data_IF_776450742329
#
_entry.id   IF_776450742329
#
_cell.length_a   1.000
_cell.length_b   1.000
_cell.length_c   1.000
_cell.angle_alpha   90.00
_cell.angle_beta   90.00
_cell.angle_gamma   90.00
#
_symmetry.space_group_name_H-M   'P 1'
#
loop_
_entity.id
_entity.type
_entity.pdbx_description
1 polymer ?
#
# COMPACT_ATOMS: atom_id res chain seq x y z
N UNK A 1 -22.45 57.10 -62.06
CA UNK A 1 -22.80 55.86 -61.01
C UNK A 1 -22.43 54.92 -60.84
N UNK A 2 -22.14 54.40 -59.29
CA UNK A 2 -21.04 53.61 -58.01
C UNK A 2 -20.08 53.31 -58.55
N UNK A 3 -18.92 53.88 -57.43
CA UNK A 3 -18.88 53.74 -55.90
C UNK A 3 -18.12 52.29 -55.98
N UNK A 4 -16.96 52.21 -55.35
CA UNK A 4 -16.24 51.79 -54.34
C UNK A 4 -16.45 50.03 -54.03
N UNK A 5 -15.34 49.35 -54.15
CA UNK A 5 -14.81 48.58 -52.71
C UNK A 5 -13.88 48.46 -52.05
N UNK A 6 -13.22 48.71 -50.76
CA UNK A 6 -12.17 48.58 -50.44
C UNK A 6 -12.56 46.96 -50.01
N UNK A 7 -11.64 46.00 -49.60
CA UNK A 7 -11.42 44.73 -49.02
C UNK A 7 -9.64 45.09 -48.07
N UNK A 8 -9.42 45.52 -47.35
CA UNK A 8 -8.84 45.10 -46.05
C UNK A 8 -8.89 43.40 -46.25
N UNK A 9 -7.90 42.42 -46.18
CA UNK A 9 -7.76 41.46 -45.24
C UNK A 9 -6.75 41.31 -43.97
N UNK A 10 -7.56 41.25 -42.66
CA UNK A 10 -7.39 40.64 -41.51
C UNK A 10 -6.05 40.13 -41.28
N UNK A 11 -5.13 40.62 -40.51
CA UNK A 11 -3.88 39.93 -39.82
C UNK A 11 -5.10 38.34 -38.76
N UNK A 12 -4.47 37.22 -39.14
CA UNK A 12 -4.50 36.62 -38.02
C UNK A 12 -3.62 36.10 -37.78
N UNK A 13 -2.90 36.18 -36.61
CA UNK A 13 -2.15 36.02 -35.57
C UNK A 13 -2.51 34.70 -34.90
N UNK A 14 -2.48 33.40 -35.00
CA UNK A 14 -2.15 31.71 -34.92
C UNK A 14 -1.62 31.85 -33.37
N UNK A 15 -2.73 32.73 -32.35
CA UNK A 15 -1.50 32.57 -30.88
C UNK A 15 -1.68 30.77 -30.86
N UNK A 16 -0.34 30.23 -31.16
CA UNK A 16 -0.60 28.41 -29.73
C UNK A 16 -0.30 29.20 -28.71
N UNK A 17 -1.60 28.74 -28.23
CA UNK A 17 -1.16 28.66 -26.32
C UNK A 17 -0.74 27.32 -26.27
N UNK A 18 0.34 27.08 -26.17
CA UNK A 18 1.41 25.63 -25.64
C UNK A 18 0.30 25.30 -24.23
N UNK A 19 -0.72 24.95 -24.42
CA UNK A 19 -0.84 24.00 -23.11
C UNK A 19 0.17 23.34 -22.37
N UNK A 20 0.71 24.10 -21.70
CA UNK A 20 2.01 23.15 -20.55
C UNK A 20 1.27 22.10 -19.83
N UNK A 21 0.77 21.14 -20.37
CA UNK A 21 0.74 19.37 -19.84
C UNK A 21 1.46 19.39 -19.10
N UNK A 22 1.60 20.12 -17.83
CA UNK A 22 2.80 19.63 -16.57
C UNK A 22 2.90 17.38 -16.84
N UNK A 23 3.98 17.58 -16.86
CA UNK A 23 4.76 15.87 -17.18
C UNK A 23 4.74 16.08 -15.81
N UNK A 24 3.65 15.17 -14.36
CA UNK A 24 3.73 14.67 -13.61
C UNK A 24 4.52 13.58 -13.79
N UNK A 25 5.65 13.58 -13.25
CA UNK A 25 6.70 12.69 -13.21
C UNK A 25 6.32 11.81 -11.43
N UNK A 26 5.45 11.30 -11.24
CA UNK A 26 5.05 10.72 -10.45
C UNK A 26 5.29 9.64 -9.74
N UNK A 27 6.91 9.48 -9.41
CA UNK A 27 7.54 8.64 -8.68
C UNK A 27 7.68 9.76 -7.42
N UNK A 28 7.01 9.35 -6.79
CA UNK A 28 7.92 9.39 -5.26
C UNK A 28 8.60 8.77 -4.95
N UNK A 29 9.69 9.14 -4.99
CA UNK A 29 10.96 8.76 -4.77
C UNK A 29 11.47 9.34 -3.71
N UNK A 30 10.69 8.42 -2.68
CA UNK A 30 11.63 8.14 -1.31
C UNK A 30 10.47 8.37 0.06
N UNK A 31 10.54 7.14 0.27
CA UNK A 31 9.63 6.63 1.43
C UNK A 31 11.13 6.99 2.40
N UNK A 32 11.01 7.86 3.66
CA UNK A 32 11.42 7.48 4.46
C UNK A 32 11.59 6.02 5.31
N UNK A 33 12.83 5.86 5.02
CA UNK A 33 12.72 4.48 6.35
C UNK A 33 11.89 3.80 7.46
N UNK A 34 10.78 4.12 7.29
CA UNK A 34 9.02 3.98 8.11
C UNK A 34 8.99 2.34 8.41
N UNK A 35 10.09 1.80 8.61
CA UNK A 35 9.59 0.67 9.91
C UNK A 35 8.89 0.67 10.74
N UNK A 36 8.12 -0.16 11.15
CA UNK A 36 6.98 -0.84 11.94
C UNK A 36 8.05 -0.60 13.28
N UNK A 37 7.84 0.21 14.26
CA UNK A 37 8.39 -0.39 15.61
C UNK A 37 7.78 -1.12 16.22
N UNK A 38 9.25 -1.59 17.10
CA UNK A 38 8.86 -2.74 18.01
C UNK A 38 7.44 -3.05 18.91
N UNK A 39 7.14 -1.66 19.37
CA UNK A 39 5.84 -1.74 19.82
C UNK A 39 4.41 -2.00 18.75
N UNK A 40 4.68 -1.31 18.03
CA UNK A 40 3.51 -1.68 17.24
C UNK A 40 3.47 -3.33 16.73
N UNK A 41 4.65 -3.78 16.21
CA UNK A 41 4.85 -5.14 16.77
C UNK A 41 3.93 -6.18 17.80
N UNK A 42 4.26 -5.54 19.00
CA UNK A 42 3.96 -6.01 20.36
C UNK A 42 2.17 -5.91 19.95
N UNK A 43 1.62 -4.29 19.93
CA UNK A 43 0.44 -4.39 19.71
C UNK A 43 -0.53 -5.16 18.35
N UNK A 44 0.38 -5.54 17.71
CA UNK A 44 -0.28 -6.48 16.09
C UNK A 44 -0.25 -7.74 16.84
N UNK A 45 0.80 -8.36 17.73
CA UNK A 45 0.82 -10.04 18.05
C UNK A 45 -0.43 -9.76 19.12
N UNK A 46 -0.85 -8.89 19.72
CA UNK A 46 -1.22 -9.11 21.08
C UNK A 46 -3.28 -8.97 20.23
N UNK A 47 -3.02 -8.12 18.97
CA UNK A 47 -4.28 -7.75 18.69
C UNK A 47 -4.76 -9.17 17.52
N UNK A 48 -3.84 -9.67 16.51
CA UNK A 48 -4.16 -10.68 16.00
C UNK A 48 -3.61 -12.27 16.71
N UNK A 49 -3.07 -12.41 18.01
CA UNK A 49 -2.96 -13.36 18.60
C UNK A 49 -1.36 -14.29 17.83
N UNK A 50 -0.67 -13.96 17.22
CA UNK A 50 0.53 -14.24 16.56
C UNK A 50 1.62 -13.42 15.95
N UNK A 51 2.89 -13.58 16.07
CA UNK A 51 3.47 -13.33 14.60
C UNK A 51 3.58 -14.12 13.44
N UNK A 52 2.92 -14.01 12.37
CA UNK A 52 3.40 -14.65 10.55
C UNK A 52 3.57 -13.86 10.05
N UNK A 53 4.21 -13.83 9.28
CA UNK A 53 4.50 -13.23 7.45
C UNK A 53 3.64 -12.45 7.35
N UNK A 54 1.83 -13.16 7.52
CA UNK A 54 0.72 -12.08 7.30
C UNK A 54 0.70 -11.27 8.06
N UNK A 55 0.68 -11.05 8.90
CA UNK A 55 0.67 -10.13 9.86
C UNK A 55 1.52 -8.94 10.03
N UNK A 56 2.80 -10.00 9.21
CA UNK A 56 3.89 -8.66 9.46
C UNK A 56 3.72 -7.38 8.28
N UNK A 57 3.30 -8.50 6.92
CA UNK A 57 3.01 -7.84 5.89
C UNK A 57 2.35 -7.05 5.92
N UNK A 58 1.13 -7.05 6.68
CA UNK A 58 0.33 -6.07 6.80
C UNK A 58 0.35 -4.74 7.19
N UNK A 59 1.23 -4.53 8.51
CA UNK A 59 1.80 -3.75 9.10
C UNK A 59 2.92 -2.76 8.19
N UNK A 60 3.27 -3.47 7.44
CA UNK A 60 4.65 -3.05 6.35
C UNK A 60 3.88 -2.17 5.41
N UNK A 61 2.78 -2.98 4.80
CA UNK A 61 1.88 -2.04 3.76
C UNK A 61 1.17 -0.83 4.12
N UNK A 62 0.27 -1.18 5.49
CA UNK A 62 -0.27 -0.05 6.52
C UNK A 62 0.33 0.98 6.44
N UNK A 63 1.60 0.75 7.38
CA UNK A 63 2.70 1.94 7.72
C UNK A 63 3.38 2.32 6.37
N UNK A 64 3.70 1.94 5.24
CA UNK A 64 4.31 2.47 4.04
C UNK A 64 3.44 3.37 3.03
N UNK A 65 2.29 2.74 3.35
CA UNK A 65 1.33 3.18 2.31
C UNK A 65 0.96 4.58 3.20
N UNK A 66 0.91 4.88 4.23
CA UNK A 66 -0.03 5.58 5.37
C UNK A 66 0.91 6.84 5.26
N UNK A 67 2.37 6.97 5.50
CA UNK A 67 3.64 7.64 5.73
C UNK A 67 3.56 8.42 4.03
N UNK A 68 3.86 7.31 3.16
CA UNK A 68 3.57 7.93 1.65
C UNK A 68 2.33 8.62 1.42
N UNK A 69 0.64 8.37 1.47
CA UNK A 69 0.06 9.50 1.53
C UNK A 69 0.26 10.76 2.61
N UNK A 70 0.92 10.87 3.33
CA UNK A 70 0.87 11.99 4.31
C UNK A 70 1.80 12.77 3.82
N UNK A 71 2.95 11.98 3.00
CA UNK A 71 4.51 12.49 2.72
C UNK A 71 3.58 13.55 1.20
N UNK A 72 2.69 12.71 0.58
CA UNK A 72 1.83 13.62 -0.69
C UNK A 72 0.80 14.60 -0.26
N UNK A 73 0.90 14.99 1.28
CA UNK A 73 -0.66 15.98 1.76
C UNK A 73 -1.72 15.54 1.65
N UNK A 74 -1.99 14.21 1.82
CA UNK A 74 -3.03 13.69 1.97
C UNK A 74 -3.63 13.74 3.31
N UNK A 75 -4.84 14.72 3.31
CA UNK A 75 -5.81 15.48 4.50
C UNK A 75 -6.83 14.56 4.91
N UNK A 76 -7.86 14.93 6.05
CA UNK A 76 -8.75 14.15 6.20
C UNK A 76 -8.52 12.92 6.89
N UNK A 77 -9.90 11.82 6.97
CA UNK A 77 -9.71 10.80 7.07
C UNK A 77 -9.13 10.01 6.35
N UNK A 78 -8.35 8.70 6.31
CA UNK A 78 -8.12 7.69 5.29
C UNK A 78 -9.22 6.55 5.25
N UNK A 79 -9.38 5.74 4.08
CA UNK A 79 -10.15 4.65 3.49
C UNK A 79 -8.86 3.69 3.29
N UNK A 80 -9.14 2.43 3.79
CA UNK A 80 -8.19 1.46 2.68
C UNK A 80 -8.68 0.55 2.13
N UNK A 81 -8.71 -0.05 0.57
CA UNK A 81 -8.87 -1.37 0.05
C UNK A 81 -7.92 -2.56 0.12
N UNK A 82 -8.42 -3.53 0.69
CA UNK A 82 -7.17 -4.24 0.61
C UNK A 82 -7.97 -5.66 -0.01
N UNK A 83 -6.84 -6.53 -0.60
CA UNK A 83 -7.57 -7.18 -1.84
C UNK A 83 -7.82 -9.10 -1.68
N UNK A 84 -7.01 -9.24 -0.45
CA UNK A 84 -7.02 -10.52 -0.05
C UNK A 84 -7.59 -10.59 1.40
N UNK A 85 -8.37 -11.88 1.81
CA UNK A 85 -8.92 -11.76 3.07
C UNK A 85 -7.84 -12.79 4.36
N UNK A 86 -6.69 -12.43 4.35
CA UNK A 86 -6.11 -13.20 5.28
C UNK A 86 -5.19 -12.19 6.01
N UNK A 87 -3.87 -12.51 6.89
CA UNK A 87 -3.77 -11.93 8.46
C UNK A 87 -3.28 -10.86 8.26
N UNK A 88 -2.82 -10.14 6.86
CA UNK A 88 -2.41 -9.20 6.80
C UNK A 88 -3.34 -7.96 6.94
N UNK A 89 -4.81 -8.03 6.65
CA UNK A 89 -5.95 -7.32 7.42
C UNK A 89 -5.97 -6.56 8.59
N UNK A 90 -5.67 -7.59 9.50
CA UNK A 90 -4.97 -6.97 10.69
C UNK A 90 -3.48 -6.01 11.24
N UNK A 91 -2.73 -6.10 10.18
CA UNK A 91 -1.64 -5.68 10.08
C UNK A 91 -1.94 -4.32 9.60
N UNK A 92 -3.04 -3.91 8.70
CA UNK A 92 -3.69 -3.18 7.78
C UNK A 92 -4.33 -2.07 9.28
N UNK A 93 -5.20 -2.83 10.06
CA UNK A 93 -5.94 -2.39 11.37
C UNK A 93 -4.46 -1.35 12.09
N UNK A 94 -3.86 -1.97 12.92
CA UNK A 94 -2.79 -1.43 13.19
C UNK A 94 -2.28 -1.04 12.93
N UNK A 95 -1.62 -0.08 11.54
CA UNK A 95 -0.64 0.26 11.00
C UNK A 95 -1.40 1.60 10.56
N UNK A 96 -2.40 1.09 9.58
CA UNK A 96 -2.98 2.38 8.86
C UNK A 96 -3.75 3.38 9.81
N UNK A 97 -4.67 2.57 10.86
CA UNK A 97 -5.73 2.72 11.55
C UNK A 97 -7.30 2.78 10.95
N UNK A 98 -7.16 1.99 9.77
CA UNK A 98 -8.78 2.12 9.24
C UNK A 98 -8.82 0.70 9.41
N UNK A 99 -10.10 0.50 9.90
CA UNK A 99 -10.76 -0.73 10.94
C UNK A 99 -12.16 -1.18 10.08
N UNK A 100 -12.40 -2.24 10.23
CA UNK A 100 -13.40 -2.79 10.02
C UNK A 100 -14.92 -1.75 10.82
N UNK A 101 -14.89 -1.60 12.43
CA UNK A 101 -15.04 -0.99 13.01
C UNK A 101 -15.61 0.45 12.56
N UNK A 102 -14.25 1.73 12.66
CA UNK A 102 -14.51 2.93 11.84
C UNK A 102 -14.69 2.90 10.13
N UNK A 103 -15.43 1.63 10.17
CA UNK A 103 -15.66 1.69 8.20
C UNK A 103 -14.87 2.11 7.01
N UNK A 104 -13.44 2.53 7.74
CA UNK A 104 -12.39 2.69 6.86
C UNK A 104 -11.51 1.26 5.97
N UNK A 105 -12.02 0.24 6.46
CA UNK A 105 -11.24 -0.79 5.95
C UNK A 105 -12.20 -1.45 5.21
N UNK A 106 -12.19 -1.69 3.47
CA UNK A 106 -13.19 -2.91 2.70
C UNK A 106 -11.73 -3.84 2.18
N UNK A 107 -12.36 -4.99 2.29
CA UNK A 107 -11.92 -6.01 1.73
C UNK A 107 -12.27 -7.04 0.84
N UNK A 108 -11.63 -6.67 -0.54
CA UNK A 108 -12.43 -7.23 -1.99
C UNK A 108 -11.33 -8.38 -2.22
N UNK A 109 -12.16 -9.85 -1.92
CA UNK A 109 -11.14 -11.18 -1.92
C UNK A 109 -10.81 -11.46 -3.60
N UNK A 110 -9.35 -11.23 -4.18
CA UNK A 110 -8.87 -11.10 -5.64
C UNK A 110 -7.53 -12.00 -5.85
N UNK A 111 -6.75 -12.64 -4.55
CA UNK A 111 -5.80 -13.18 -4.41
C UNK A 111 -4.52 -12.24 -3.66
N UNK A 112 -4.66 -10.73 -3.81
CA UNK A 112 -3.66 -9.98 -4.24
C UNK A 112 -3.14 -9.22 -3.05
N UNK A 113 -1.94 -9.26 -2.42
CA UNK A 113 -1.25 -8.58 -1.12
C UNK A 113 -1.04 -7.24 -1.85
N UNK A 114 -2.36 -6.37 -2.32
CA UNK A 114 -2.79 -4.81 -2.55
C UNK A 114 -3.58 -4.57 -2.16
N UNK A 115 -2.63 -3.09 -1.38
CA UNK A 115 -3.20 -2.22 -0.15
C UNK A 115 -3.59 -1.17 -1.46
N UNK A 116 -4.78 -0.12 -1.36
CA UNK A 116 -5.02 0.99 -1.78
C UNK A 116 -5.59 1.93 -0.89
N UNK A 117 -4.70 2.81 -0.20
CA UNK A 117 -4.97 3.82 0.82
C UNK A 117 -5.23 5.45 0.05
N UNK A 118 -6.87 5.82 0.17
CA UNK A 118 -7.09 6.84 0.06
C UNK A 118 -7.20 8.13 1.12
N UNK A 119 -6.89 9.26 0.81
CA UNK A 119 -7.22 10.72 1.59
C UNK A 119 -8.75 10.92 0.93
N UNK A 120 -9.86 11.05 1.96
CA UNK A 120 -11.25 11.60 1.84
C UNK A 120 -11.57 12.42 1.26
N UNK A 121 -10.50 13.91 1.54
CA UNK A 121 -10.76 14.88 1.34
C UNK A 121 -10.13 15.50 -0.04
N UNK A 122 -8.73 15.32 -0.16
CA UNK A 122 -8.12 15.56 -0.96
C UNK A 122 -8.28 14.92 -2.38
N UNK A 123 -8.65 13.62 -2.16
CA UNK A 123 -8.82 12.68 -3.18
C UNK A 123 -7.14 11.97 -3.59
N UNK A 124 -5.90 12.54 -2.79
CA UNK A 124 -5.09 11.35 -2.92
C UNK A 124 -4.90 9.86 -2.49
N UNK A 125 -4.40 9.50 -3.08
CA UNK A 125 -4.31 7.53 -3.09
C UNK A 125 -2.93 7.34 -3.79
N UNK A 126 -2.75 6.25 -2.79
CA UNK A 126 -1.76 5.19 -2.94
C UNK A 126 -1.62 3.78 -3.01
N UNK A 127 -0.94 3.46 -3.42
CA UNK A 127 -0.94 1.94 -3.76
C UNK A 127 0.28 1.10 -3.20
N UNK A 128 -0.07 0.23 -1.86
CA UNK A 128 1.21 -0.20 -1.62
C UNK A 128 1.41 -1.80 -2.31
N UNK A 129 1.82 -2.74 -2.98
CA UNK A 129 2.28 -3.76 -2.77
C UNK A 129 3.51 -4.43 -2.18
N UNK A 130 3.92 -5.46 -1.80
CA UNK A 130 4.87 -6.26 -1.54
C UNK A 130 5.91 -6.20 -2.75
N UNK A 131 7.43 -6.95 -1.76
CA UNK A 131 7.92 -7.09 -3.40
C UNK A 131 8.08 -8.45 -3.46
N UNK A 132 8.52 -8.65 -4.48
CA UNK A 132 8.75 -9.88 -4.80
C UNK A 132 9.66 -10.86 -3.93
N UNK A 133 10.53 -10.38 -3.30
CA UNK A 133 11.38 -10.82 -2.13
C UNK A 133 10.46 -11.29 -1.08
N UNK A 134 9.82 -10.23 -0.44
CA UNK A 134 9.24 -10.47 0.55
C UNK A 134 8.03 -11.09 0.67
N UNK A 135 7.31 -11.06 -0.99
CA UNK A 135 6.22 -12.60 -0.82
C UNK A 135 7.09 -14.19 -0.88
N UNK A 136 7.75 -13.95 -1.55
CA UNK A 136 8.39 -15.48 -1.67
C UNK A 136 9.49 -15.80 0.03
N UNK A 137 9.29 -14.91 0.47
CA UNK A 137 9.89 -15.23 2.09
C UNK A 137 9.01 -15.75 2.97
N UNK A 138 7.76 -14.60 2.77
CA UNK A 138 6.41 -15.17 3.21
C UNK A 138 5.99 -16.37 2.91
N UNK A 139 6.00 -17.03 2.06
CA UNK A 139 5.61 -18.02 1.47
C UNK A 139 6.55 -19.45 1.75
N UNK A 140 8.39 -18.94 2.11
CA UNK A 140 8.79 -19.97 2.51
C UNK A 140 8.65 -20.12 3.95
N UNK A 141 8.21 -18.85 4.84
CA UNK A 141 8.17 -19.37 6.25
C UNK A 141 7.29 -19.95 6.35
N UNK A 142 6.03 -19.89 5.81
CA UNK A 142 4.66 -20.65 5.75
C UNK A 142 4.82 -22.17 5.44
N UNK A 143 5.79 -22.49 4.73
CA UNK A 143 6.04 -23.86 4.38
C UNK A 143 6.78 -24.65 5.52
N UNK A 144 7.69 -23.77 5.73
CA UNK A 144 8.91 -23.99 6.82
C UNK A 144 7.90 -24.19 7.88
N UNK A 145 7.38 -23.73 8.57
CA UNK A 145 6.35 -23.60 9.58
C UNK A 145 5.29 -24.57 9.72
N UNK A 146 4.68 -24.88 8.31
CA UNK A 146 3.91 -26.39 8.23
C UNK A 146 4.67 -27.87 8.67
N UNK A 147 5.82 -27.49 7.66
CA UNK A 147 7.09 -28.82 7.93
C UNK A 147 7.41 -29.08 9.54
N UNK A 148 7.53 -27.90 10.16
CA UNK A 148 7.97 -28.04 11.73
C UNK A 148 7.00 -28.50 12.31
N UNK A 149 5.69 -27.72 12.09
CA UNK A 149 4.62 -28.64 13.23
C UNK A 149 4.60 -30.09 12.70
N UNK A 150 4.50 -30.50 11.53
CA UNK A 150 4.42 -31.87 11.24
C UNK A 150 5.82 -32.57 12.40
N UNK A 151 6.42 -32.41 12.87
CA UNK A 151 7.74 -32.88 13.61
C UNK A 151 7.39 -32.68 14.86
N UNK A 152 8.00 -33.95 15.67
CA UNK A 152 7.79 -34.09 17.04
C UNK A 152 8.69 -32.84 17.72
N UNK A 153 8.05 -32.04 18.91
CA UNK A 153 8.58 -30.99 19.25
C UNK A 153 10.19 -31.12 19.86
N UNK A 154 10.59 -32.17 19.84
CA UNK A 154 11.70 -32.52 20.63
C UNK A 154 12.77 -33.53 19.21
N UNK A 155 12.47 -33.12 17.89
CA UNK A 155 13.47 -32.82 16.62
C UNK A 155 14.03 -32.28 16.28
N UNK A 156 15.60 -32.34 16.46
CA UNK A 156 16.68 -31.09 16.21
C UNK A 156 16.00 -30.42 14.82
N UNK A 157 15.70 -31.38 13.34
CA UNK A 157 15.18 -30.76 12.80
C UNK A 157 14.45 -29.67 12.75
N UNK A 158 13.43 -29.65 13.77
CA UNK A 158 12.19 -28.82 14.12
C UNK A 158 12.44 -27.72 14.20
N UNK A 159 13.46 -27.37 15.59
CA UNK A 159 14.28 -26.27 15.69
C UNK A 159 15.04 -25.48 15.13
N UNK A 160 15.65 -26.32 13.64
CA UNK A 160 16.27 -25.77 12.59
C UNK A 160 14.98 -24.98 11.87
N UNK A 161 14.15 -25.33 11.49
CA UNK A 161 13.08 -24.93 10.60
C UNK A 161 12.29 -23.50 11.76
N UNK A 162 12.28 -23.70 12.64
CA UNK A 162 11.93 -23.12 13.72
C UNK A 162 12.90 -21.55 13.18
N UNK A 163 13.78 -21.85 13.12
CA UNK A 163 14.96 -20.90 13.51
C UNK A 163 15.13 -20.52 12.46
N UNK A 164 14.89 -20.68 11.19
CA UNK A 164 14.95 -20.22 9.87
C UNK A 164 13.76 -19.01 9.49
N UNK A 165 12.15 -19.58 10.16
CA UNK A 165 11.38 -19.47 9.98
C UNK A 165 11.38 -17.82 10.66
N UNK A 166 12.15 -18.15 12.29
CA UNK A 166 12.25 -16.60 13.02
C UNK A 166 13.41 -15.79 11.99
N UNK A 167 14.39 -15.99 11.13
CA UNK A 167 15.44 -15.08 10.65
C UNK A 167 14.48 -14.62 9.22
N UNK A 168 13.54 -15.40 8.95
CA UNK A 168 12.72 -14.46 7.79
C UNK A 168 12.12 -13.22 8.41
N UNK A 169 11.34 -13.62 9.57
CA UNK A 169 10.28 -12.21 10.10
C UNK A 169 10.87 -11.42 10.80
N UNK A 170 12.40 -12.10 11.38
CA UNK A 170 13.73 -11.01 11.68
C UNK A 170 14.08 -9.69 10.45
N UNK A 171 14.13 -10.78 8.92
CA UNK A 171 14.15 -9.47 7.85
C UNK A 171 12.82 -8.88 7.78
N UNK A 172 11.83 -9.49 7.72
CA UNK A 172 10.48 -8.91 6.73
C UNK A 172 10.49 -8.00 7.99
N UNK A 173 10.80 -7.93 9.50
CA UNK A 173 10.34 -6.77 10.46
C UNK A 173 11.25 -5.80 10.13
N UNK A 174 12.37 -5.80 10.22
CA UNK A 174 13.49 -4.57 10.34
C UNK A 174 13.95 -4.42 8.74
N UNK A 175 14.07 -4.85 7.57
CA UNK A 175 14.61 -4.48 6.16
C UNK A 175 14.26 -3.29 6.14
N UNK A 176 14.70 -2.24 5.09
CA UNK A 176 14.02 -1.42 4.58
C UNK A 176 13.11 -1.06 4.08
N UNK A 177 11.99 -0.02 4.07
CA UNK A 177 10.99 0.00 3.54
C UNK A 177 10.87 -0.47 2.18
N UNK A 178 11.64 -0.18 1.21
CA UNK A 178 11.91 -0.51 -0.45
C UNK A 178 11.84 -1.52 -0.70
N UNK A 179 12.85 -2.61 0.32
CA UNK A 179 13.06 -3.74 0.26
C UNK A 179 11.79 -4.87 0.43
N UNK A 180 10.79 -4.25 1.03
CA UNK A 180 9.57 -5.10 1.43
C UNK A 180 8.60 -4.42 0.52
N UNK A 181 8.29 -3.04 0.02
CA UNK A 181 7.00 -2.56 0.08
C UNK A 181 7.33 -1.70 -1.27
N UNK A 182 6.61 -1.91 -2.25
CA UNK A 182 6.51 -0.54 -3.59
C UNK A 182 5.34 -0.13 -3.13
N UNK A 183 5.50 1.31 -3.26
CA UNK A 183 4.37 2.41 -2.84
C UNK A 183 4.55 3.10 -4.64
N UNK A 184 3.65 3.19 -4.97
CA UNK A 184 2.76 4.35 -5.95
C UNK A 184 1.99 5.30 -5.68
N UNK A 185 1.99 5.80 -6.41
CA UNK A 185 0.69 7.23 -6.80
C UNK A 185 -0.50 6.66 -7.48
N UNK A 186 -1.57 6.73 -7.20
CA UNK A 186 -2.70 6.13 -7.78
C UNK A 186 -3.71 7.26 -8.13
N UNK A 187 -4.12 7.43 -9.64
CA UNK A 187 -5.23 8.47 -9.67
C UNK A 187 -6.39 7.77 -9.88
N UNK A 188 -7.13 8.04 -8.58
CA UNK A 188 -8.74 7.68 -8.23
C UNK A 188 -9.60 8.64 -9.20
N UNK A 189 -9.61 7.64 -10.14
CA UNK A 189 -11.51 8.08 -10.75
C UNK A 189 -12.28 7.30 -9.55
N UNK A 190 -12.69 8.34 -8.91
CA UNK A 190 -13.56 7.96 -7.63
C UNK A 190 -15.37 7.75 -8.44
N UNK A 191 -15.01 6.50 -8.48
CA UNK A 191 -16.67 5.35 -8.71
C UNK A 191 -16.97 5.82 -7.27
N UNK A 192 -18.25 7.00 -7.47
CA UNK A 192 -19.09 6.86 -6.26
C UNK A 192 -19.47 6.05 -5.77
N UNK A 193 -19.14 5.65 -4.77
CA UNK A 193 -19.80 4.65 -3.53
C UNK A 193 -20.59 4.97 -3.63
N UNK A 194 -22.10 4.00 -4.07
CA UNK A 194 -22.91 4.19 -3.47
C UNK A 194 -23.47 3.47 -2.72
N UNK A 195 -23.66 4.29 -1.53
CA UNK A 195 -24.13 4.11 -0.45
C UNK A 195 -25.43 3.10 -0.70
N UNK A 196 -25.34 1.98 -0.50
CA UNK A 196 -26.75 1.22 -0.60
C UNK A 196 -27.41 1.11 0.62
N UNK A 197 -28.32 1.79 0.48
CA UNK A 197 -29.41 2.35 1.76
C UNK A 197 -29.54 0.91 3.02
#
# INVERSE_FOLDING_TARGET
MAINNFKILSRVVFVCTMSLAGLWNSAFAVVADNIPSSAMYSQLEAFHGHVCAGSIFGARLGLAAKEALKTAGGTGKFSAQYYELSCPVDGIQVAAGTTYGNKALTVQERGEHRLVLAAEENKLAVEAKLTKRAEELGLKSRDLRKMAKALPANAPERSQLEREVEEIHSWLKGAPTDEVVIVTAVNMKVKAISSAR
#
